data_IF_279528118665
#
_entry.id   IF_279528118665
#
_cell.length_a   1.000
_cell.length_b   1.000
_cell.length_c   1.000
_cell.angle_alpha   90.00
_cell.angle_beta   90.00
_cell.angle_gamma   90.00
#
_symmetry.space_group_name_H-M   'P 1'
#
loop_
_entity.id
_entity.type
_entity.pdbx_description
1 polymer ?
#
# COMPACT_ATOMS: atom_id res chain seq x y z
N UNK A 1 29.01 -2.96 -14.77
CA UNK A 1 27.86 -3.84 -15.16
C UNK A 1 26.64 -3.51 -14.84
N UNK A 2 25.85 -3.25 -15.39
CA UNK A 2 24.67 -2.45 -16.23
C UNK A 2 23.68 -3.26 -14.66
N UNK A 3 23.56 -2.60 -13.75
CA UNK A 3 22.18 -3.44 -12.63
C UNK A 3 20.72 -3.99 -13.24
N UNK A 4 20.96 -5.26 -12.99
CA UNK A 4 19.65 -5.73 -13.54
C UNK A 4 18.40 -5.45 -12.47
N UNK A 5 17.29 -5.00 -13.74
CA UNK A 5 16.41 -4.02 -12.95
C UNK A 5 14.89 -5.05 -13.57
N UNK A 6 15.46 -6.56 -13.78
CA UNK A 6 13.93 -7.54 -13.80
C UNK A 6 13.47 -7.67 -12.46
N UNK A 7 12.15 -7.45 -12.38
CA UNK A 7 11.44 -8.10 -11.19
C UNK A 7 11.34 -9.19 -10.77
N UNK A 8 12.03 -9.51 -9.56
CA UNK A 8 12.32 -11.11 -8.94
C UNK A 8 10.69 -11.30 -8.71
N UNK A 9 10.27 -12.39 -9.60
CA UNK A 9 8.71 -13.24 -9.66
C UNK A 9 9.02 -13.50 -8.31
N UNK A 10 7.82 -13.40 -7.60
CA UNK A 10 7.93 -13.59 -5.92
C UNK A 10 7.51 -15.44 -6.04
N UNK A 11 8.52 -16.18 -5.21
CA UNK A 11 8.50 -17.63 -5.28
C UNK A 11 7.19 -18.62 -5.62
N UNK A 12 6.91 -19.39 -6.12
CA UNK A 12 5.69 -19.92 -6.50
C UNK A 12 4.88 -20.74 -5.45
N UNK A 13 5.90 -21.39 -4.47
CA UNK A 13 6.48 -22.17 -3.28
C UNK A 13 5.53 -21.77 -1.70
N UNK A 14 4.90 -22.47 -1.80
CA UNK A 14 4.47 -22.19 -0.24
C UNK A 14 4.75 -22.27 0.76
N UNK A 15 5.83 -21.28 1.52
CA UNK A 15 7.07 -21.59 2.31
C UNK A 15 6.45 -21.75 3.62
N UNK A 16 5.02 -21.63 3.72
CA UNK A 16 4.10 -21.68 5.32
C UNK A 16 4.72 -20.10 6.28
N UNK A 17 5.41 -19.57 5.55
CA UNK A 17 6.03 -18.20 6.38
C UNK A 17 5.65 -16.54 5.84
N UNK A 18 5.53 -16.00 6.48
CA UNK A 18 5.44 -14.22 5.92
C UNK A 18 6.36 -13.79 5.68
N UNK A 19 6.90 -12.98 4.73
CA UNK A 19 7.64 -11.87 4.78
C UNK A 19 8.28 -11.20 5.37
N UNK A 20 6.78 -10.07 6.08
CA UNK A 20 6.91 -9.35 6.89
C UNK A 20 7.49 -10.24 8.03
N UNK A 21 8.10 -9.21 9.29
CA UNK A 21 8.38 -9.95 10.62
C UNK A 21 6.97 -9.96 11.79
N UNK A 22 6.70 -11.00 11.79
CA UNK A 22 5.64 -11.61 12.50
C UNK A 22 5.33 -10.88 13.78
N UNK A 23 6.54 -10.19 14.82
CA UNK A 23 6.81 -9.53 15.91
C UNK A 23 6.66 -8.01 15.47
N UNK A 24 6.60 -7.48 14.76
CA UNK A 24 6.48 -5.84 14.08
C UNK A 24 5.19 -5.96 13.79
N UNK A 25 4.76 -6.65 12.98
CA UNK A 25 2.95 -6.87 12.84
C UNK A 25 2.41 -6.76 14.04
N UNK A 26 2.45 -7.71 15.16
CA UNK A 26 1.86 -7.77 16.18
C UNK A 26 2.67 -6.56 17.30
N UNK A 27 3.22 -6.20 16.95
CA UNK A 27 3.81 -4.73 17.69
C UNK A 27 3.22 -3.82 17.28
N UNK A 28 2.04 -3.63 15.72
CA UNK A 28 1.38 -2.40 15.81
C UNK A 28 -0.23 -2.73 15.48
N UNK A 29 -0.38 -4.28 15.73
CA UNK A 29 -1.77 -4.45 16.33
C UNK A 29 -1.67 -4.09 17.38
N UNK A 30 -0.79 -4.24 18.45
CA UNK A 30 -0.85 -4.35 20.25
C UNK A 30 -1.02 -2.96 20.49
N UNK A 31 -0.20 -1.63 19.40
CA UNK A 31 -0.43 -0.59 19.38
C UNK A 31 -2.18 0.26 19.73
N UNK A 32 -2.92 -0.10 19.04
CA UNK A 32 -4.82 -0.03 19.10
C UNK A 32 -4.90 -0.42 20.47
N UNK A 33 -5.51 0.65 21.16
CA UNK A 33 -5.77 0.55 22.71
C UNK A 33 -7.11 0.32 23.13
N UNK A 34 -8.57 0.01 22.05
CA UNK A 34 -9.41 -0.87 21.69
C UNK A 34 -9.56 -1.58 20.82
N UNK A 35 -7.96 -2.37 21.11
CA UNK A 35 -8.20 -3.98 20.13
C UNK A 35 -8.53 -5.40 20.96
N UNK A 36 -9.31 -5.88 19.90
CA UNK A 36 -9.84 -7.52 20.89
C UNK A 36 -8.22 -8.13 21.04
N UNK A 37 -8.59 -9.20 21.89
CA UNK A 37 -7.46 -10.00 21.92
C UNK A 37 -6.90 -10.94 20.40
N UNK A 38 -5.84 -10.96 20.09
CA UNK A 38 -5.55 -11.74 18.37
C UNK A 38 -4.66 -12.26 19.12
N UNK A 39 -5.29 -13.95 18.37
CA UNK A 39 -4.09 -14.93 18.37
C UNK A 39 -2.74 -14.94 17.51
N UNK A 40 -2.16 -15.82 17.42
CA UNK A 40 -0.89 -15.99 16.06
C UNK A 40 -1.20 -16.21 15.33
N UNK A 41 -2.44 -17.02 15.53
CA UNK A 41 -2.82 -17.46 13.58
C UNK A 41 -3.43 -15.60 13.16
N UNK A 42 -4.06 -15.30 13.96
CA UNK A 42 -4.98 -14.11 13.46
C UNK A 42 -3.75 -13.23 12.99
N UNK A 43 -2.72 -12.75 13.72
CA UNK A 43 -1.47 -12.17 13.59
C UNK A 43 -0.73 -12.83 11.89
N UNK A 44 -0.92 -13.75 12.07
CA UNK A 44 -0.14 -14.63 10.80
C UNK A 44 -1.16 -14.42 9.40
N UNK A 45 -2.82 -14.67 9.75
CA UNK A 45 -3.72 -14.17 8.96
C UNK A 45 -3.57 -12.41 7.94
N UNK A 46 -2.98 -11.92 9.20
CA UNK A 46 -2.99 -10.15 9.35
C UNK A 46 -1.63 -9.93 8.41
N UNK A 47 -0.49 -10.85 8.89
CA UNK A 47 0.50 -10.29 8.23
C UNK A 47 0.41 -10.62 6.52
N UNK A 48 -0.21 -12.06 6.42
CA UNK A 48 -0.34 -12.34 4.90
C UNK A 48 -1.06 -10.79 3.68
N UNK A 49 -2.22 -10.70 5.00
CA UNK A 49 -3.54 -9.57 4.20
C UNK A 49 -2.71 -8.11 3.49
N UNK A 50 -1.81 -8.50 4.80
CA UNK A 50 -0.97 -6.64 4.51
C UNK A 50 0.63 -6.99 3.39
N UNK A 51 0.67 -8.30 3.28
CA UNK A 51 1.21 -8.34 2.06
C UNK A 51 0.90 -8.51 1.06
N UNK A 52 -0.54 -8.83 0.52
CA UNK A 52 -0.96 -8.98 -0.47
C UNK A 52 -1.45 -7.15 -0.47
N UNK A 53 -1.97 -6.63 0.59
CA UNK A 53 -2.18 -5.38 0.09
C UNK A 53 -1.25 -4.28 -0.46
N UNK A 54 -0.36 -4.95 -0.08
CA UNK A 54 0.91 -3.86 -0.20
C UNK A 54 1.12 -4.00 -2.00
N UNK A 55 1.21 -4.83 -2.45
CA UNK A 55 0.38 -5.53 -3.65
C UNK A 55 -0.13 -4.99 -4.59
N UNK A 56 -1.23 -5.46 -4.04
CA UNK A 56 -2.84 -4.81 -4.52
C UNK A 56 -2.40 -3.06 -4.76
N UNK A 57 -2.12 -2.80 -3.95
CA UNK A 57 -1.91 -0.74 -3.93
C UNK A 57 -0.84 -0.47 -4.90
N UNK A 58 -0.11 -1.04 -4.80
CA UNK A 58 1.68 -1.10 -6.11
C UNK A 58 0.51 -1.18 -7.30
N UNK A 59 -0.02 -2.03 -7.63
CA UNK A 59 -0.72 -2.49 -8.59
C UNK A 59 -1.77 -1.48 -8.99
N UNK A 60 -2.52 -1.38 -8.15
CA UNK A 60 -3.60 -0.41 -8.54
C UNK A 60 -3.52 0.58 -8.95
N UNK A 61 -2.14 1.09 -8.33
CA UNK A 61 -1.48 2.25 -8.67
C UNK A 61 -0.80 2.53 -10.08
N UNK A 62 -0.30 1.77 -10.35
CA UNK A 62 0.48 1.36 -11.77
C UNK A 62 -0.59 1.43 -12.43
N UNK A 63 -1.32 0.95 -12.35
CA UNK A 63 -2.84 0.30 -13.49
C UNK A 63 -3.64 1.85 -13.95
N UNK A 64 -3.62 2.21 -12.72
CA UNK A 64 -4.17 4.44 -12.62
C UNK A 64 -3.02 4.68 -13.95
N UNK A 65 -1.80 4.70 -13.44
CA UNK A 65 -1.03 5.63 -14.45
C UNK A 65 -0.63 5.00 -15.73
N UNK A 66 -1.03 4.05 -16.16
CA UNK A 66 -1.25 3.23 -17.31
C UNK A 66 -2.00 3.74 -18.25
N UNK A 67 -3.27 4.16 -17.66
CA UNK A 67 -4.35 4.94 -18.50
C UNK A 67 -3.89 6.52 -18.25
N UNK A 68 -3.47 7.13 -17.98
CA UNK A 68 -3.00 8.52 -18.25
C UNK A 68 -2.39 8.68 -19.95
N UNK A 69 -2.56 9.74 -20.54
CA UNK A 69 -2.51 9.62 -22.11
C UNK A 69 -0.97 9.78 -22.11
N UNK A 70 0.11 9.92 -21.51
CA UNK A 70 1.91 9.54 -21.38
C UNK A 70 1.79 8.74 -19.77
N UNK A 71 2.28 7.57 -20.43
CA UNK A 71 1.89 6.67 -19.37
C UNK A 71 3.28 6.89 -18.84
N UNK A 72 3.42 6.67 -17.53
CA UNK A 72 4.86 6.57 -17.04
C UNK A 72 5.34 5.02 -16.48
N UNK A 73 6.47 4.79 -16.20
CA UNK A 73 6.57 3.85 -15.68
C UNK A 73 7.27 3.41 -13.84
N UNK A 74 7.46 4.90 -13.79
CA UNK A 74 7.88 5.34 -12.06
C UNK A 74 6.16 5.45 -11.92
N UNK A 75 6.15 5.26 -10.33
CA UNK A 75 4.80 5.72 -9.51
C UNK A 75 5.18 7.06 -8.32
N UNK A 76 4.52 7.35 -8.12
CA UNK A 76 4.76 9.19 -7.84
C UNK A 76 3.89 9.16 -6.71
N UNK A 77 3.88 9.79 -5.54
CA UNK A 77 3.06 9.93 -4.64
C UNK A 77 1.80 10.61 -5.08
N UNK A 78 1.60 11.16 -5.77
CA UNK A 78 0.37 12.13 -6.63
C UNK A 78 -0.82 10.80 -7.13
N UNK A 79 0.36 10.10 -7.65
CA UNK A 79 -0.31 8.85 -8.06
C UNK A 79 -1.45 7.77 -7.33
N UNK A 80 -0.33 7.63 -6.53
CA UNK A 80 -1.27 6.62 -5.30
C UNK A 80 -2.30 7.53 -4.34
N UNK A 81 -2.11 9.06 -4.13
CA UNK A 81 -3.04 9.93 -4.02
C UNK A 81 -4.59 10.18 -4.74
N UNK A 82 -3.94 9.90 -6.16
CA UNK A 82 -5.12 9.44 -7.05
C UNK A 82 -6.12 8.23 -7.10
N UNK A 83 -5.06 7.31 -7.15
CA UNK A 83 -5.62 5.77 -7.19
C UNK A 83 -6.63 5.78 -5.61
N UNK A 84 -6.29 6.16 -5.00
CA UNK A 84 -7.31 6.20 -3.07
C UNK A 84 -8.19 6.80 -3.70
N UNK A 85 -8.20 7.85 -4.36
CA UNK A 85 -9.16 8.59 -4.33
C UNK A 85 -10.57 8.11 -5.32
N UNK A 86 -9.69 6.94 -6.39
CA UNK A 86 -10.37 6.46 -7.38
C UNK A 86 -11.07 5.15 -7.41
N UNK A 87 -10.70 4.55 -6.27
CA UNK A 87 -10.87 3.02 -5.94
C UNK A 87 -11.40 3.04 -4.68
N UNK A 88 -12.89 2.63 -4.17
CA UNK A 88 -13.97 2.51 -3.32
C UNK A 88 -13.51 1.45 -2.38
N UNK A 89 -12.86 0.56 -2.72
CA UNK A 89 -12.29 -0.17 -1.53
C UNK A 89 -10.82 0.12 -0.54
N UNK A 90 -10.30 1.34 -1.38
CA UNK A 90 -8.84 1.85 -0.82
C UNK A 90 -9.44 3.26 0.02
N UNK A 91 -11.08 3.89 -0.22
CA UNK A 91 -11.29 4.73 0.49
C UNK A 91 -10.99 5.20 2.38
N UNK A 92 -10.53 3.94 2.81
CA UNK A 92 -10.22 3.98 4.14
C UNK A 92 -8.56 4.44 4.27
N UNK A 93 -7.75 4.77 2.85
CA UNK A 93 -6.63 5.52 3.02
C UNK A 93 -6.56 7.32 2.86
N UNK A 94 -8.31 7.80 2.66
CA UNK A 94 -8.21 8.86 2.12
C UNK A 94 -7.78 9.96 2.86
N UNK A 95 -7.46 9.97 4.77
CA UNK A 95 -6.73 10.69 5.39
C UNK A 95 -5.34 10.44 5.77
N UNK A 96 -5.05 9.08 5.02
CA UNK A 96 -3.59 8.97 5.39
C UNK A 96 -2.82 9.28 4.36
N UNK A 97 -3.42 8.83 2.58
CA UNK A 97 -2.86 9.74 1.49
C UNK A 97 -3.62 10.88 1.07
N UNK A 98 -3.97 11.78 1.58
CA UNK A 98 -4.41 13.20 1.01
C UNK A 98 -4.05 13.71 -0.43
N UNK A 99 -4.90 13.93 -1.28
CA UNK A 99 -4.28 14.98 -2.28
C UNK A 99 -3.53 16.00 -2.14
N UNK A 100 -2.27 16.12 -2.63
CA UNK A 100 -1.52 17.70 -2.21
C UNK A 100 -1.74 18.43 -2.69
N UNK A 101 -2.15 19.51 -2.53
CA UNK A 101 -2.38 20.95 -3.08
C UNK A 101 -1.62 21.88 -2.96
N UNK A 102 -1.04 23.04 -3.88
CA UNK A 102 -0.55 24.08 -3.80
C UNK A 102 -0.92 24.68 -2.32
N UNK A 103 0.16 25.61 -1.43
CA UNK A 103 -0.21 26.55 -0.37
C UNK A 103 -0.92 27.86 -0.98
N UNK A 104 -0.45 27.64 -2.36
CA UNK A 104 -1.55 28.72 -2.96
C UNK A 104 -2.76 28.87 -3.21
N UNK A 105 -3.26 27.31 -3.73
CA UNK A 105 -4.34 26.87 -3.38
C UNK A 105 -5.31 26.77 -2.15
N UNK A 106 -4.53 26.19 -1.40
CA UNK A 106 -5.11 26.41 0.26
C UNK A 106 -5.35 27.59 0.76
N UNK A 107 -4.74 28.31 0.56
CA UNK A 107 -4.93 30.02 0.93
C UNK A 107 -6.51 30.40 0.11
N UNK A 108 -6.44 30.27 -1.01
CA UNK A 108 -7.62 30.33 -1.79
C UNK A 108 -8.77 30.00 -1.30
N UNK A 109 -9.05 28.74 -1.04
CA UNK A 109 -9.94 27.97 -0.25
C UNK A 109 -10.50 28.32 0.73
N UNK A 110 -9.55 28.59 1.71
CA UNK A 110 -9.84 29.31 3.34
C UNK A 110 -10.04 30.82 2.65
#
# INVERSE_FOLDING_TARGET
MPYNNTPIAPPKDISGQVSLPLARVQKIINADPERLHTSKNAAFAIAMATEMFIQHLATTTHNVVKTERKPRRNIQYRDIASAVAKTDNLEFLVDVVPKTMTYKEYKKRK
#
